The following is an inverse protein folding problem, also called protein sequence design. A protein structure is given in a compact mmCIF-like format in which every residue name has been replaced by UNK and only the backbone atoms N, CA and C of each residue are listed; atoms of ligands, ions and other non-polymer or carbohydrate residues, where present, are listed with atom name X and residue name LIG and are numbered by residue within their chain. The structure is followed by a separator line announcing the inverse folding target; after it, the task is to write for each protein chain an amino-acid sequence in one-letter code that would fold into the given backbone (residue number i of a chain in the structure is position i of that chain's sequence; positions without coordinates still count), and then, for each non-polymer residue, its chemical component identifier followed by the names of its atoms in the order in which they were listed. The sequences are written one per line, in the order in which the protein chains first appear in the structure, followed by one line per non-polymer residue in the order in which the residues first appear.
data_IF_404211158527
#
_entry.id   IF_404211158527
#
_cell.length_a   1.000
_cell.length_b   1.000
_cell.length_c   1.000
_cell.angle_alpha   90.00
_cell.angle_beta   90.00
_cell.angle_gamma   90.00
#
_symmetry.space_group_name_H-M   'P 1'
#
loop_
_entity.id
_entity.type
_entity.pdbx_description
1 polymer ?
#
# COMPACT_ATOMS: atom_id res chain seq x y z
N UNK A 1 -9.04 -21.83 -24.05
CA UNK A 1 -10.13 -21.36 -22.64
C UNK A 1 -8.88 -21.77 -21.05
N UNK A 2 -9.06 -20.88 -20.66
CA UNK A 2 -8.48 -21.31 -18.85
C UNK A 2 -9.13 -21.74 -18.73
N UNK A 3 -8.61 -22.79 -17.35
CA UNK A 3 -9.56 -23.19 -16.48
C UNK A 3 -9.60 -22.41 -15.81
N UNK A 4 -11.36 -22.32 -15.13
CA UNK A 4 -12.16 -21.61 -13.79
C UNK A 4 -12.09 -22.01 -13.07
N UNK A 5 -11.69 -21.62 -12.05
CA UNK A 5 -11.57 -22.21 -10.20
C UNK A 5 -12.15 -21.11 -9.30
N UNK A 6 -12.66 -21.77 -8.06
CA UNK A 6 -13.43 -23.00 -8.27
C UNK A 6 -14.29 -23.35 -9.33
N UNK A 7 -14.74 -24.42 -9.46
CA UNK A 7 -16.00 -25.32 -10.57
C UNK A 7 -17.09 -24.40 -9.73
N UNK A 8 -18.46 -24.38 -10.56
CA UNK A 8 -19.06 -24.21 -9.91
C UNK A 8 -20.13 -24.69 -8.90
N UNK A 9 -20.03 -25.84 -8.98
CA UNK A 9 -20.48 -27.17 -8.04
C UNK A 9 -19.73 -26.58 -6.11
N UNK A 10 -18.02 -26.39 -6.66
CA UNK A 10 -17.30 -25.80 -5.47
C UNK A 10 -17.94 -24.28 -5.02
N UNK A 11 -17.75 -23.65 -6.20
CA UNK A 11 -17.92 -22.55 -6.07
C UNK A 11 -19.88 -22.29 -4.73
N UNK A 12 -20.60 -23.03 -5.23
CA UNK A 12 -21.83 -23.37 -4.18
C UNK A 12 -21.60 -23.78 -2.90
N UNK A 13 -20.92 -24.21 -2.83
CA UNK A 13 -20.33 -25.10 -1.38
C UNK A 13 -19.88 -24.21 -0.53
N UNK A 14 -18.83 -23.34 -1.50
CA UNK A 14 -18.06 -22.35 -0.52
C UNK A 14 -19.16 -21.20 0.03
N UNK A 15 -19.81 -20.85 -1.29
CA UNK A 15 -21.29 -19.54 -1.33
C UNK A 15 -22.47 -20.13 0.23
N UNK A 16 -21.94 -21.12 0.91
CA UNK A 16 -23.06 -21.58 1.50
C UNK A 16 -22.50 -20.89 2.95
N UNK A 17 -20.98 -20.77 2.69
CA UNK A 17 -20.64 -20.27 4.09
C UNK A 17 -19.47 -19.11 4.27
N UNK A 18 -19.37 -18.74 2.90
CA UNK A 18 -18.77 -17.53 2.65
C UNK A 18 -19.47 -16.52 2.22
N UNK A 19 -19.64 -14.68 2.75
CA UNK A 19 -20.26 -14.06 1.77
C UNK A 19 -19.39 -13.16 0.60
N UNK A 20 -18.26 -13.38 0.84
CA UNK A 20 -17.04 -13.35 -0.58
C UNK A 20 -16.75 -14.51 -1.17
N UNK A 21 -16.51 -15.11 -2.23
CA UNK A 21 -15.87 -16.19 -2.85
C UNK A 21 -15.27 -16.02 -4.16
N UNK A 22 -13.66 -15.54 -4.16
CA UNK A 22 -12.86 -16.02 -4.95
C UNK A 22 -13.15 -16.45 -6.38
N UNK A 23 -13.07 -16.32 -7.38
CA UNK A 23 -13.43 -16.92 -8.91
C UNK A 23 -11.89 -16.76 -9.68
N UNK A 24 -11.36 -17.28 -9.99
CA UNK A 24 -10.36 -17.04 -10.89
C UNK A 24 -9.77 -18.26 -11.96
N UNK A 25 -8.76 -17.60 -13.01
CA UNK A 25 -8.17 -18.63 -13.80
C UNK A 25 -6.34 -18.24 -14.19
N UNK A 26 -5.78 -18.98 -14.40
CA UNK A 26 -4.42 -18.77 -14.52
C UNK A 26 -4.13 -19.04 -15.67
N UNK A 27 -3.20 -18.08 -15.92
CA UNK A 27 -2.61 -17.70 -17.19
C UNK A 27 -0.94 -17.59 -17.16
N UNK A 28 -0.11 -17.59 -18.10
CA UNK A 28 1.19 -17.55 -18.59
C UNK A 28 1.45 -15.98 -18.48
N UNK A 29 2.61 -15.64 -17.52
CA UNK A 29 3.33 -14.34 -17.24
C UNK A 29 4.41 -13.87 -18.25
N UNK A 30 4.69 -15.12 -19.20
CA UNK A 30 6.06 -14.74 -20.05
C UNK A 30 6.18 -13.62 -20.91
N UNK A 31 5.06 -12.78 -21.30
CA UNK A 31 5.22 -11.51 -22.03
C UNK A 31 4.20 -10.28 -21.96
N UNK A 32 3.51 -10.62 -20.04
CA UNK A 32 3.63 -9.22 -19.56
C UNK A 32 4.36 -8.34 -18.13
N UNK A 33 4.40 -7.50 -17.88
CA UNK A 33 4.70 -6.68 -16.86
C UNK A 33 3.56 -6.43 -16.16
N UNK A 34 3.81 -6.37 -14.19
CA UNK A 34 2.47 -5.55 -13.92
C UNK A 34 1.79 -4.30 -14.99
N UNK A 35 3.23 -3.29 -15.36
CA UNK A 35 2.58 -2.72 -15.83
C UNK A 35 2.44 -2.16 -17.06
N UNK A 36 2.86 -3.09 -18.25
CA UNK A 36 1.90 -3.46 -19.08
C UNK A 36 0.20 -3.90 -19.13
N UNK A 37 0.08 -4.73 -18.17
CA UNK A 37 -1.19 -5.48 -17.55
C UNK A 37 -2.28 -4.23 -16.68
N UNK A 38 -1.44 -3.48 -16.23
CA UNK A 38 -2.19 -2.15 -15.63
C UNK A 38 -3.10 -1.23 -17.32
N UNK A 39 -1.89 -0.88 -18.03
CA UNK A 39 -2.07 -0.29 -19.34
C UNK A 39 -3.39 -0.97 -19.63
N UNK A 40 -3.19 -2.47 -20.47
CA UNK A 40 -4.33 -2.95 -21.23
C UNK A 40 -5.91 -2.96 -19.99
N UNK A 41 -5.85 -3.17 -19.09
CA UNK A 41 -7.28 -3.77 -17.94
C UNK A 41 -7.27 -2.79 -17.81
N UNK A 42 -6.51 -1.80 -16.80
CA UNK A 42 -7.73 -0.32 -16.18
C UNK A 42 -6.98 0.49 -17.21
N UNK A 43 -6.22 0.97 -18.07
CA UNK A 43 -6.40 2.18 -18.97
C UNK A 43 -6.09 3.31 -18.18
N UNK A 44 -7.25 4.28 -18.88
CA UNK A 44 -7.40 6.06 -17.91
C UNK A 44 -8.57 5.44 -17.02
N UNK A 45 -8.67 4.14 -16.46
CA UNK A 45 -9.83 3.72 -15.15
C UNK A 45 -9.63 4.53 -14.23
N UNK A 46 -10.22 4.67 -13.46
CA UNK A 46 -10.17 3.90 -11.53
C UNK A 46 -9.79 2.97 -11.20
N UNK A 47 -8.24 2.45 -11.12
CA UNK A 47 -7.47 1.22 -10.71
C UNK A 47 -6.52 1.62 -9.86
N UNK A 48 -6.02 0.42 -9.17
CA UNK A 48 -4.11 0.25 -8.52
C UNK A 48 -3.38 -0.51 -9.25
N UNK A 49 -2.05 -0.14 -8.76
CA UNK A 49 -0.94 -1.08 -9.24
C UNK A 49 -0.63 -1.43 -8.16
N UNK A 50 0.25 -2.45 -7.61
CA UNK A 50 1.16 -2.31 -6.19
C UNK A 50 1.88 -3.36 -7.39
N UNK A 51 2.91 -2.74 -6.85
CA UNK A 51 4.75 -3.75 -7.14
C UNK A 51 5.69 -3.93 -5.62
N UNK A 52 6.08 -4.97 -6.02
CA UNK A 52 7.93 -4.46 -5.32
C UNK A 52 9.04 -4.95 -6.43
N UNK A 53 9.65 -4.13 -6.87
CA UNK A 53 10.90 -3.73 -7.62
C UNK A 53 11.94 -3.94 -7.24
N UNK A 54 12.67 -4.27 -5.89
CA UNK A 54 14.26 -4.60 -5.33
C UNK A 54 14.11 -6.01 -6.46
N UNK A 55 15.61 -6.05 -6.53
CA UNK A 55 16.02 -6.79 -6.93
C UNK A 55 16.97 -7.50 -6.17
N UNK A 56 16.16 -9.26 -5.75
CA UNK A 56 17.07 -10.59 -5.13
C UNK A 56 16.59 -10.25 -4.08
N UNK A 57 15.83 -9.97 -3.05
CA UNK A 57 15.32 -10.47 -2.23
C UNK A 57 13.85 -10.83 -1.76
N UNK A 58 13.62 -11.36 -1.09
CA UNK A 58 12.39 -11.97 -0.52
C UNK A 58 11.11 -11.39 -0.70
N UNK A 59 11.23 -10.45 -1.00
CA UNK A 59 9.81 -8.86 -1.13
C UNK A 59 9.19 -8.94 -2.71
N UNK A 60 9.85 -9.14 -3.37
CA UNK A 60 9.45 -8.89 -5.38
C UNK A 60 8.88 -10.57 -5.80
N UNK A 61 7.92 -11.17 -5.01
CA UNK A 61 7.53 -12.22 -5.63
C UNK A 61 5.87 -11.73 -6.04
N UNK A 62 5.44 -11.06 -5.71
CA UNK A 62 3.93 -10.39 -5.77
C UNK A 62 3.85 -8.80 -6.96
N UNK A 63 2.93 -8.96 -7.33
CA UNK A 63 2.29 -8.25 -7.98
C UNK A 63 1.05 -7.61 -8.16
N UNK A 64 0.09 -6.11 -7.72
CA UNK A 64 -1.51 -6.71 -8.08
C UNK A 64 -1.77 -5.35 -8.76
N UNK A 65 -2.72 -5.89 -9.84
CA UNK A 65 -3.53 -4.58 -10.49
C UNK A 65 -5.30 -5.05 -10.17
N UNK A 66 -5.55 -4.07 -9.87
CA UNK A 66 -6.75 -3.78 -9.59
C UNK A 66 -7.94 -2.95 -10.10
N UNK A 67 -9.05 -3.24 -10.45
CA UNK A 67 -10.49 -2.50 -11.25
C UNK A 67 -11.30 -2.68 -10.90
N UNK A 68 -12.24 -1.91 -11.23
CA UNK A 68 -13.61 -2.17 -10.76
C UNK A 68 -14.36 -2.76 -9.50
N UNK A 69 -13.95 -1.49 -8.58
CA UNK A 69 -14.27 -1.77 -7.56
C UNK A 69 -16.20 -2.39 -6.98
N UNK A 70 -16.35 -3.00 -6.53
CA UNK A 70 -17.56 -3.68 -6.17
C UNK A 70 -18.55 -2.60 -5.35
N UNK A 71 -17.27 -1.83 -4.90
CA UNK A 71 -18.13 -0.55 -3.62
C UNK A 71 -16.40 0.39 -3.24
N UNK A 72 -17.15 1.66 -3.41
CA UNK A 72 -16.05 2.36 -3.05
C UNK A 72 -17.00 3.60 -2.08
N UNK A 73 -15.70 3.96 -1.01
CA UNK A 73 -16.20 4.72 0.39
C UNK A 73 -15.30 5.90 0.19
N UNK A 74 -15.84 7.07 0.32
CA UNK A 74 -14.72 8.22 0.07
C UNK A 74 -15.19 9.42 1.29
N UNK A 75 -14.70 9.49 1.93
CA UNK A 75 -14.12 10.05 3.16
C UNK A 75 -13.65 11.62 2.91
N UNK A 76 -14.65 12.28 3.31
CA UNK A 76 -14.69 13.89 3.16
C UNK A 76 -15.30 14.95 3.91
N UNK A 77 -14.33 15.88 5.11
CA UNK A 77 -14.97 16.14 5.77
C UNK A 77 -15.55 16.03 7.06
N UNK A 78 -15.75 14.28 7.51
CA UNK A 78 -15.79 13.42 8.04
C UNK A 78 -17.44 12.97 7.41
N UNK A 79 -17.96 12.87 6.65
CA UNK A 79 -19.36 12.78 5.60
C UNK A 79 -18.37 11.51 5.03
N UNK A 80 -18.87 10.10 4.64
CA UNK A 80 -18.60 9.13 3.77
C UNK A 80 -19.91 8.98 2.73
N UNK A 81 -19.23 9.30 1.60
CA UNK A 81 -19.99 8.73 0.36
C UNK A 81 -19.78 7.85 0.05
N UNK A 82 -20.90 6.46 -0.91
CA UNK A 82 -20.68 5.52 -0.93
C UNK A 82 -21.23 5.37 -2.62
N UNK A 83 -20.42 4.71 -3.78
CA UNK A 83 -20.64 4.11 -4.70
C UNK A 83 -20.89 2.98 -4.89
N UNK A 84 -21.57 2.31 -5.31
CA UNK A 84 -21.86 0.71 -5.59
C UNK A 84 -22.69 0.09 -4.53
N UNK A 85 -22.35 -0.97 -3.83
CA UNK A 85 -23.71 -1.27 -2.97
C UNK A 85 -22.96 -1.90 -1.38
N UNK A 86 -22.85 -1.75 -0.51
CA UNK A 86 -22.44 -2.11 0.47
C UNK A 86 -23.49 -3.02 1.07
N UNK A 87 -22.79 -4.17 1.97
CA UNK A 87 -23.75 -4.98 3.01
C UNK A 87 -24.21 -4.60 4.05
N UNK A 88 -25.68 -4.94 4.15
CA UNK A 88 -26.05 -4.03 5.51
C UNK A 88 -25.55 -4.47 6.92
N UNK A 89 -25.49 -3.29 7.39
CA UNK A 89 -24.57 -3.13 8.81
C UNK A 89 -23.19 -2.57 8.63
N UNK A 90 -22.99 -1.93 7.75
CA UNK A 90 -21.35 -1.06 7.75
C UNK A 90 -22.11 0.06 7.44
N UNK A 91 -20.91 0.87 8.93
CA UNK A 91 -21.68 2.16 9.47
C UNK A 91 -21.20 3.15 8.53
N UNK A 92 -21.58 4.27 8.18
CA UNK A 92 -21.35 5.40 7.28
C UNK A 92 -21.51 6.79 7.80
N UNK A 93 -21.85 6.28 9.03
CA UNK A 93 -22.00 7.77 10.26
C UNK A 93 -21.09 7.85 11.58
N UNK A 94 -20.31 6.61 11.44
CA UNK A 94 -19.17 6.26 12.38
C UNK A 94 -17.73 6.49 12.30
N UNK A 95 -17.01 7.29 11.00
CA UNK A 95 -15.50 7.40 10.78
C UNK A 95 -15.41 5.89 9.74
N UNK A 96 -14.37 6.55 8.87
CA UNK A 96 -13.63 5.57 7.90
C UNK A 96 -13.59 4.47 8.65
N UNK A 97 -12.74 4.23 9.43
CA UNK A 97 -12.06 3.16 10.11
C UNK A 97 -12.96 2.06 10.41
N UNK A 98 -14.30 2.80 11.01
CA UNK A 98 -15.47 1.74 11.40
C UNK A 98 -15.92 1.28 10.38
N UNK A 99 -15.97 2.22 8.84
CA UNK A 99 -16.63 1.60 8.18
C UNK A 99 -15.58 0.18 7.59
N UNK A 100 -14.68 0.72 7.69
CA UNK A 100 -13.43 -0.64 6.93
C UNK A 100 -13.51 -1.84 8.23
N UNK A 101 -13.55 -1.77 9.13
CA UNK A 101 -13.64 -2.69 10.20
C UNK A 101 -14.54 -3.88 10.31
N UNK A 102 -16.11 -2.86 9.78
CA UNK A 102 -17.24 -4.07 9.61
C UNK A 102 -16.94 -4.85 8.06
N UNK A 103 -16.50 -3.66 7.22
CA UNK A 103 -16.44 -4.41 5.87
C UNK A 103 -15.76 -5.50 6.14
N UNK A 104 -14.35 -5.72 6.78
CA UNK A 104 -13.20 -6.29 6.80
C UNK A 104 -14.06 -8.11 7.45
N UNK A 105 -15.01 -7.62 8.31
CA UNK A 105 -16.16 -8.24 9.30
C UNK A 105 -16.49 -9.30 8.91
N UNK A 106 -17.71 -8.56 7.63
CA UNK A 106 -18.73 -9.02 6.64
C UNK A 106 -18.03 -9.89 5.58
N UNK A 107 -16.87 -9.00 5.06
CA UNK A 107 -16.54 -10.01 3.97
C UNK A 107 -15.34 -10.89 4.18
N UNK A 108 -15.81 -11.84 4.81
CA UNK A 108 -15.16 -13.19 5.14
C UNK A 108 -14.52 -14.25 3.84
N UNK A 109 -13.75 -13.93 3.52
CA UNK A 109 -13.26 -14.58 2.23
C UNK A 109 -12.28 -16.01 2.87
N UNK A 110 -12.76 -17.19 2.12
CA UNK A 110 -12.06 -18.39 1.68
C UNK A 110 -10.84 -17.90 1.27
N UNK A 111 -9.66 -18.76 2.05
CA UNK A 111 -8.42 -18.52 1.94
C UNK A 111 -7.75 -19.96 0.76
N UNK A 112 -7.03 -19.53 0.04
CA UNK A 112 -6.50 -20.55 -0.79
C UNK A 112 -5.44 -20.50 -0.87
N UNK A 113 -4.09 -21.16 -0.46
CA UNK A 113 -2.86 -21.70 -0.40
C UNK A 113 -2.09 -21.34 -1.66
N UNK A 114 -2.60 -21.63 -2.55
CA UNK A 114 -1.93 -21.94 -3.95
C UNK A 114 -1.87 -20.15 -4.78
N UNK A 115 -2.68 -19.35 -4.46
CA UNK A 115 -3.29 -17.79 -4.84
C UNK A 115 -2.23 -16.84 -3.93
N UNK A 116 -1.68 -15.81 -4.78
CA UNK A 116 -1.24 -14.65 -4.14
C UNK A 116 -1.86 -14.68 -2.65
N UNK A 117 -1.36 -13.60 -1.60
CA UNK A 117 -2.03 -13.46 -0.72
C UNK A 117 -2.45 -12.50 -0.33
N UNK A 118 -2.90 -11.05 -1.66
CA UNK A 118 -4.38 -10.22 -1.68
C UNK A 118 -5.00 -11.08 -2.49
N UNK A 119 -6.27 -11.87 -2.36
CA UNK A 119 -7.08 -12.45 -2.92
C UNK A 119 -8.62 -11.70 -2.81
N UNK A 120 -8.87 -10.90 -1.87
CA UNK A 120 -10.23 -10.19 -1.79
C UNK A 120 -9.95 -8.89 -0.87
N UNK A 121 -11.06 -7.86 0.05
CA UNK A 121 -10.37 -7.34 0.45
C UNK A 121 -10.33 -5.57 0.43
N UNK A 122 -9.74 -4.81 0.69
CA UNK A 122 -9.93 -3.36 0.74
C UNK A 122 -8.93 -2.52 0.22
N UNK A 123 -8.97 -1.97 -0.55
CA UNK A 123 -7.80 -1.02 -1.45
C UNK A 123 -7.97 0.18 -1.35
N UNK A 124 -6.81 1.10 -1.45
CA UNK A 124 -7.05 2.56 -1.17
C UNK A 124 -6.02 3.73 -0.11
N UNK A 125 -6.37 4.62 0.32
CA UNK A 125 -5.71 5.24 1.16
C UNK A 125 -6.46 6.05 2.21
N UNK A 126 -5.83 6.30 3.42
CA UNK A 126 -6.62 7.01 4.04
C UNK A 126 -5.07 7.59 4.82
N UNK A 127 -5.60 9.14 4.72
CA UNK A 127 -4.62 10.65 4.45
C UNK A 127 -4.39 10.58 6.58
N UNK A 128 -3.64 10.89 6.67
CA UNK A 128 -3.13 11.50 7.64
C UNK A 128 -4.12 11.73 8.73
N UNK A 129 -5.29 12.93 8.75
CA UNK A 129 -5.90 13.33 9.30
C UNK A 129 -7.03 12.56 9.78
N UNK A 130 -7.53 11.17 9.23
CA UNK A 130 -8.18 9.91 10.06
C UNK A 130 -7.67 9.65 10.74
N UNK A 131 -6.61 10.16 11.45
CA UNK A 131 -6.42 9.52 12.57
C UNK A 131 -7.14 10.92 14.07
N UNK A 132 -7.33 11.92 13.45
CA UNK A 132 -8.72 12.80 14.33
C UNK A 132 -9.76 11.38 14.58
N UNK A 133 -10.07 10.10 14.19
CA UNK A 133 -10.97 9.54 14.93
C UNK A 133 -11.11 8.72 15.79
N UNK A 134 -9.59 8.89 16.07
CA UNK A 134 -8.93 8.15 17.31
C UNK A 134 -8.37 8.91 18.66
N UNK A 135 -7.58 10.02 17.85
CA UNK A 135 -7.15 11.08 18.96
C UNK A 135 -7.80 12.24 18.75
N UNK A 136 -7.37 13.07 19.52
CA UNK A 136 -8.40 14.40 19.91
C UNK A 136 -6.95 15.28 19.45
N UNK A 137 -7.01 15.78 18.37
CA UNK A 137 -5.80 16.69 18.08
C UNK A 137 -6.62 18.39 17.84
N UNK A 138 -6.31 18.99 18.49
CA UNK A 138 -7.13 20.53 18.71
C UNK A 138 -5.95 20.34 17.64
N UNK A 139 -6.22 22.36 17.12
CA UNK A 139 -5.95 23.15 15.89
C UNK A 139 -6.36 22.70 14.48
N UNK A 140 -6.96 21.52 14.28
CA UNK A 140 -7.24 21.60 12.81
C UNK A 140 -6.81 22.77 11.61
N UNK A 141 -5.48 22.26 10.79
CA UNK A 141 -5.08 23.15 9.94
C UNK A 141 -6.45 23.25 8.90
N UNK A 142 -6.30 24.60 8.19
CA UNK A 142 -6.95 24.91 7.06
C UNK A 142 -7.05 23.51 5.80
N UNK A 143 -8.02 23.23 4.90
CA UNK A 143 -7.66 22.33 4.20
C UNK A 143 -7.93 23.15 2.71
N UNK A 144 -6.64 22.95 2.04
CA UNK A 144 -6.03 24.07 1.43
C UNK A 144 -6.54 23.33 -0.36
N UNK A 145 -6.22 22.19 -0.09
CA UNK A 145 -6.71 21.28 -1.46
C UNK A 145 -8.22 20.82 -1.99
N UNK A 146 -9.02 20.44 -0.66
CA UNK A 146 -10.13 20.12 -0.61
C UNK A 146 -10.31 18.47 -1.61
N UNK A 147 -9.42 17.54 -1.25
CA UNK A 147 -9.20 16.46 -1.05
C UNK A 147 -9.90 15.44 -0.20
N UNK A 148 -10.30 14.41 -0.86
CA UNK A 148 -11.37 13.61 -0.09
C UNK A 148 -9.98 12.79 1.08
N UNK A 149 -10.14 12.65 2.44
CA UNK A 149 -9.48 12.67 3.45
C UNK A 149 -9.13 10.80 3.56
N UNK A 150 -10.07 10.06 2.75
CA UNK A 150 -9.97 8.37 2.43
C UNK A 150 -10.41 8.32 1.45
N UNK A 151 -9.98 7.37 0.58
CA UNK A 151 -10.96 6.45 -0.18
C UNK A 151 -10.68 4.86 0.31
N UNK A 152 -11.61 4.19 0.14
CA UNK A 152 -11.51 2.57 0.44
C UNK A 152 -12.44 2.17 -0.64
N UNK A 153 -11.89 1.31 -1.28
CA UNK A 153 -12.17 0.99 -2.66
C UNK A 153 -12.78 -0.90 -2.31
N UNK A 154 -13.60 -1.54 -2.21
CA UNK A 154 -14.13 -3.46 -2.05
C UNK A 154 -13.73 -3.65 -3.26
N UNK A 155 -12.34 -4.62 -3.49
CA UNK A 155 -11.78 -5.07 -4.52
C UNK A 155 -12.98 -6.30 -5.15
N UNK A 156 -13.11 -5.32 -6.75
CA UNK A 156 -14.14 -6.29 -7.61
C UNK A 156 -12.91 -7.18 -8.25
N UNK A 157 -12.52 -6.98 -9.13
CA UNK A 157 -12.06 -7.57 -10.20
C UNK A 157 -10.10 -7.31 -10.04
N UNK A 158 -9.26 -7.92 -9.85
CA UNK A 158 -7.73 -7.77 -9.75
C UNK A 158 -7.11 -9.15 -10.56
N UNK A 159 -6.20 -8.73 -10.96
CA UNK A 159 -4.69 -9.59 -11.81
C UNK A 159 -3.78 -9.55 -11.13
N UNK A 160 -3.33 -10.48 -10.87
CA UNK A 160 -2.11 -10.83 -9.56
C UNK A 160 -1.06 -11.44 -9.95
N UNK A 161 0.23 -11.07 -10.02
CA UNK A 161 1.32 -11.65 -10.67
C UNK A 161 2.35 -12.33 -9.67
N UNK A 162 2.36 -13.64 -9.74
CA UNK A 162 3.67 -14.62 -9.01
C UNK A 162 4.65 -14.25 -9.82
N UNK A 163 5.78 -13.92 -9.51
CA UNK A 163 7.02 -13.24 -10.42
C UNK A 163 8.35 -14.73 -10.41
N UNK A 164 7.90 -15.74 -9.08
CA UNK A 164 8.71 -16.46 -9.04
C UNK A 164 8.16 -17.71 -9.90
N UNK A 165 7.13 -17.76 -10.20
CA UNK A 165 5.92 -19.14 -10.92
C UNK A 165 5.51 -18.78 -12.47
N UNK A 166 6.22 -17.30 -12.31
CA UNK A 166 5.90 -16.52 -14.09
C UNK A 166 3.97 -16.89 -14.10
N UNK A 167 3.44 -16.42 -13.34
CA UNK A 167 2.03 -16.78 -13.62
C UNK A 167 1.20 -15.58 -13.21
N UNK A 168 0.28 -15.53 -13.71
CA UNK A 168 -0.98 -14.28 -13.73
C UNK A 168 -2.29 -14.89 -13.24
N UNK A 169 -3.10 -14.33 -12.08
CA UNK A 169 -4.07 -15.26 -11.72
C UNK A 169 -5.14 -13.88 -11.77
N UNK A 170 -6.14 -14.08 -12.66
CA UNK A 170 -7.15 -13.29 -13.16
C UNK A 170 -8.27 -13.18 -12.02
N UNK A 171 -8.43 -12.58 -11.09
CA UNK A 171 -9.23 -12.81 -9.98
C UNK A 171 -10.52 -12.16 -9.96
N UNK A 172 -11.98 -12.36 -9.49
CA UNK A 172 -12.92 -11.65 -9.41
C UNK A 172 -13.88 -12.05 -7.70
N UNK A 173 -13.89 -10.78 -7.38
CA UNK A 173 -14.35 -11.44 -6.04
C UNK A 173 -15.74 -11.05 -6.09
N UNK A 174 -15.93 -12.25 -5.77
CA UNK A 174 -17.78 -12.35 -6.11
C UNK A 174 -18.77 -12.28 -4.49
N UNK A 175 -19.53 -11.70 -4.51
CA UNK A 175 -20.97 -11.67 -3.45
C UNK A 175 -21.36 -12.40 -3.80
N UNK A 176 -21.69 -13.41 -2.68
CA UNK A 176 -23.04 -14.13 -2.78
C UNK A 176 -23.97 -14.22 -1.76
N UNK A 177 -23.54 -12.95 -1.25
CA UNK A 177 -25.20 -12.44 -0.09
C UNK A 177 -26.35 -11.88 -0.81
N UNK A 178 -27.00 -12.45 -0.97
CA UNK A 178 -28.91 -11.63 -1.64
C UNK A 178 -28.66 -11.92 -3.17
N UNK A 179 -27.81 -12.70 -3.31
CA UNK A 179 -27.64 -12.46 -5.16
C UNK A 179 -28.33 -14.21 -5.38
N UNK A 180 -28.44 -14.67 -7.07
CA UNK A 180 -28.54 -15.54 -7.60
C UNK A 180 -27.16 -16.19 -7.65
N UNK A 181 -26.51 -17.19 -7.19
CA UNK A 181 -24.92 -17.94 -7.05
C UNK A 181 -25.22 -17.89 -8.43
N UNK A 182 -25.81 -19.12 -8.83
CA UNK A 182 -25.24 -19.21 -10.61
C UNK A 182 -24.80 -18.26 -11.09
N UNK A 183 -25.93 -17.22 -11.72
CA UNK A 183 -25.74 -15.83 -12.20
C UNK A 183 -24.37 -14.93 -11.92
N UNK A 184 -24.46 -15.09 -10.23
CA UNK A 184 -22.98 -14.19 -10.08
C UNK A 184 -22.07 -14.83 -10.37
N UNK A 185 -21.86 -16.50 -10.26
CA UNK A 185 -20.64 -16.99 -10.80
C UNK A 185 -20.75 -17.04 -12.26
N UNK A 186 -21.84 -17.35 -12.88
CA UNK A 186 -21.49 -16.69 -14.73
C UNK A 186 -20.74 -15.18 -15.15
N UNK A 187 -21.48 -14.29 -14.54
CA UNK A 187 -20.74 -13.32 -14.49
C UNK A 187 -19.16 -13.31 -14.44
N UNK A 188 -18.67 -13.50 -13.15
CA UNK A 188 -17.52 -13.69 -12.66
C UNK A 188 -16.59 -14.30 -13.63
N UNK A 189 -16.83 -15.33 -14.38
CA UNK A 189 -16.51 -15.75 -15.52
C UNK A 189 -16.12 -15.43 -16.93
N UNK A 190 -17.46 -14.25 -17.43
CA UNK A 190 -17.13 -13.69 -18.08
C UNK A 190 -16.48 -12.38 -18.01
N UNK A 191 -16.22 -12.01 -17.35
CA UNK A 191 -14.84 -10.96 -16.53
C UNK A 191 -13.52 -11.45 -16.64
N UNK A 192 -13.55 -12.39 -16.18
CA UNK A 192 -12.40 -13.23 -16.44
C UNK A 192 -11.87 -13.51 -17.88
N UNK A 193 -12.83 -14.23 -18.70
CA UNK A 193 -12.67 -14.01 -19.97
C UNK A 193 -11.97 -12.58 -20.80
N UNK A 194 -13.42 -11.92 -19.93
CA UNK A 194 -12.88 -10.41 -20.95
C UNK A 194 -11.50 -10.05 -20.90
N UNK A 195 -11.15 -10.28 -19.35
CA UNK A 195 -9.47 -9.78 -19.03
C UNK A 195 -8.72 -10.55 -19.49
N UNK A 196 -8.71 -11.40 -19.99
CA UNK A 196 -8.18 -12.95 -20.75
C UNK A 196 -7.70 -11.82 -21.98
N UNK A 197 -8.93 -11.24 -22.95
CA UNK A 197 -8.69 -11.10 -23.95
C UNK A 197 -8.31 -9.52 -24.13
N UNK A 198 -7.96 -8.92 -23.02
CA UNK A 198 -7.89 -7.80 -22.93
C UNK A 198 -6.45 -7.97 -23.34
N UNK A 199 -5.90 -8.62 -22.66
CA UNK A 199 -4.48 -8.85 -22.05
C UNK A 199 -3.44 -9.50 -23.56
N UNK A 200 -4.51 -9.97 -24.28
CA UNK A 200 -3.87 -10.29 -25.44
C UNK A 200 -3.88 -9.31 -26.84
N UNK A 201 -4.58 -7.55 -25.94
CA UNK A 201 -4.17 -6.50 -27.05
C UNK A 201 -3.26 -6.18 -27.04
N UNK A 202 -2.62 -5.49 -28.09
CA UNK A 202 -1.60 -4.53 -27.97
C UNK A 202 -1.41 -3.63 -27.19
N UNK A 203 -0.39 -3.44 -27.10
CA UNK A 203 -0.26 -2.56 -25.81
C UNK A 203 -0.85 -0.90 -26.20
N UNK A 204 -1.13 -0.32 -25.26
CA UNK A 204 -2.30 1.08 -25.77
C UNK A 204 -1.09 2.30 -25.50
N UNK A 205 -0.07 1.87 -24.88
CA UNK A 205 0.98 3.33 -24.24
C UNK A 205 1.86 3.13 -25.42
N UNK A 206 2.78 4.61 -25.60
CA UNK A 206 4.03 4.93 -26.10
C UNK A 206 5.44 4.33 -25.08
N UNK A 207 6.43 3.78 -25.91
CA UNK A 207 7.62 4.06 -24.64
C UNK A 207 8.07 5.51 -24.32
N UNK A 208 8.24 5.30 -23.07
CA UNK A 208 8.78 7.12 -22.44
C UNK A 208 10.03 6.94 -22.04
N UNK A 209 10.63 8.14 -22.47
CA UNK A 209 12.47 8.70 -22.82
C UNK A 209 12.64 7.83 -20.98
N UNK A 210 14.04 7.77 -20.84
CA UNK A 210 14.64 8.03 -19.76
C UNK A 210 15.10 9.22 -19.44
N UNK A 211 14.91 9.60 -18.16
CA UNK A 211 14.93 11.15 -17.19
C UNK A 211 16.56 11.45 -18.28
N UNK A 212 16.36 12.45 -18.65
CA UNK A 212 18.24 13.42 -18.55
C UNK A 212 18.43 13.82 -17.48
N UNK A 213 19.73 13.49 -16.34
CA UNK A 213 20.04 14.28 -15.76
C UNK A 213 20.72 15.51 -16.55
N UNK A 214 20.18 16.89 -15.39
CA UNK A 214 20.61 18.22 -15.54
C UNK A 214 19.47 19.34 -16.09
N UNK A 215 18.46 18.53 -16.50
CA UNK A 215 17.33 19.07 -16.83
C UNK A 215 16.80 20.28 -16.03
N UNK A 216 16.80 21.68 -16.81
CA UNK A 216 15.52 22.05 -15.54
C UNK A 216 14.60 21.86 -14.97
N UNK A 217 14.74 22.12 -13.49
CA UNK A 217 13.51 21.52 -12.72
C UNK A 217 12.67 23.20 -13.19
N UNK A 218 11.31 22.22 -12.94
CA UNK A 218 10.37 23.29 -13.29
C UNK A 218 9.96 24.08 -11.91
N UNK A 219 9.45 25.27 -12.17
CA UNK A 219 8.97 26.18 -11.07
C UNK A 219 8.35 25.69 -10.18
N UNK A 220 9.28 25.44 -8.68
CA UNK A 220 8.34 24.50 -7.49
C UNK A 220 7.83 25.40 -6.30
N UNK A 221 6.49 25.39 -6.53
CA UNK A 221 5.63 26.60 -5.20
C UNK A 221 6.48 25.78 -3.60
N UNK A 222 6.65 26.18 -2.39
CA UNK A 222 6.43 25.50 -1.36
C UNK A 222 5.41 25.97 -0.72
N UNK A 223 4.97 25.55 0.23
CA UNK A 223 3.61 25.75 1.13
C UNK A 223 3.59 26.91 2.18
N UNK A 224 4.96 26.95 2.29
CA UNK A 224 5.93 27.59 3.65
C UNK A 224 6.61 28.55 2.91
N UNK A 225 6.36 29.76 3.51
CA UNK A 225 7.47 30.77 3.42
C UNK A 225 9.01 30.62 3.02
N UNK A 226 9.53 31.05 2.60
CA UNK A 226 11.21 31.00 2.57
C UNK A 226 11.61 31.50 4.22
N UNK A 227 12.57 30.54 4.32
CA UNK A 227 13.11 29.79 6.52
C UNK A 227 11.66 29.65 7.26
N UNK A 228 10.47 29.30 7.06
CA UNK A 228 9.81 28.92 8.38
C UNK A 228 9.68 27.54 8.62
N UNK A 229 10.25 26.63 7.52
CA UNK A 229 10.41 25.00 7.61
C UNK A 229 11.82 25.42 8.69
N UNK A 230 12.89 26.48 8.63
CA UNK A 230 13.99 25.88 9.14
C UNK A 230 13.85 26.71 10.71
N UNK A 231 13.06 27.36 10.60
CA UNK A 231 12.52 28.08 12.26
C UNK A 231 11.75 27.14 12.69
N UNK A 232 10.72 26.26 11.87
CA UNK A 232 10.08 25.37 12.78
C UNK A 232 10.75 24.18 13.27
N UNK A 233 11.90 23.93 12.72
CA UNK A 233 13.45 22.90 13.11
C UNK A 233 14.35 23.96 14.27
N UNK A 234 14.39 24.64 14.78
CA UNK A 234 14.68 25.50 15.90
C UNK A 234 14.16 25.25 16.79
N UNK A 235 12.51 25.54 16.72
CA UNK A 235 11.83 25.43 17.49
C UNK A 235 11.60 23.86 17.97
N UNK A 236 11.26 22.90 17.13
CA UNK A 236 11.28 21.67 17.66
C UNK A 236 12.29 21.18 18.44
N UNK A 237 14.08 21.66 17.94
CA UNK A 237 15.25 21.38 18.69
C UNK A 237 14.78 21.96 20.28
N UNK A 238 14.23 23.23 20.53
CA UNK A 238 13.91 23.76 22.10
C UNK A 238 13.20 22.44 22.60
N UNK A 239 12.12 22.43 22.19
CA UNK A 239 10.87 21.59 22.38
C UNK A 239 11.90 20.09 23.20
N UNK A 240 12.90 19.54 22.29
CA UNK A 240 13.45 18.03 22.59
C UNK A 240 14.51 18.43 23.55
N UNK A 241 15.05 19.60 23.43
CA UNK A 241 15.97 20.11 24.89
C UNK A 241 15.58 20.35 26.11
N UNK A 242 14.07 20.89 26.56
CA UNK A 242 13.20 21.18 27.72
C UNK A 242 12.67 19.90 28.09
N UNK A 243 12.43 18.56 26.81
CA UNK A 243 11.80 17.08 27.34
C UNK A 243 10.76 16.86 27.09
N UNK A 244 10.00 17.91 26.31
CA UNK A 244 8.74 17.96 26.08
C UNK A 244 8.13 16.90 24.98
N UNK A 245 9.56 16.73 24.33
CA UNK A 245 9.38 15.40 22.99
C UNK A 245 10.68 14.97 22.95
N UNK A 246 10.55 13.54 21.98
CA UNK A 246 11.96 12.81 21.91
C UNK A 246 12.63 13.24 20.40
N UNK A 247 11.12 13.09 19.54
CA UNK A 247 11.13 13.72 18.48
C UNK A 247 9.88 14.38 17.67
N UNK A 248 10.34 14.90 16.73
CA UNK A 248 8.92 15.34 15.67
C UNK A 248 9.16 15.09 14.61
N UNK A 249 8.15 14.84 13.35
CA UNK A 249 8.44 14.66 11.87
C UNK A 249 7.79 16.18 11.44
N UNK A 250 8.67 17.35 10.95
CA UNK A 250 8.28 18.41 10.43
C UNK A 250 7.75 17.97 8.52
N UNK A 251 6.78 18.63 8.10
CA UNK A 251 6.37 18.04 6.73
C UNK A 251 6.60 19.50 6.10
N UNK A 252 7.00 19.56 4.81
CA UNK A 252 6.23 20.52 4.06
C UNK A 252 6.18 20.16 2.80
N UNK A 253 5.04 21.66 2.03
CA UNK A 253 4.35 20.31 0.32
C UNK A 253 5.62 21.08 -0.23
N UNK A 254 5.68 20.79 -1.46
CA UNK A 254 5.93 21.49 -2.86
C UNK A 254 4.78 21.15 -3.80
N UNK A 255 4.29 21.83 -4.57
CA UNK A 255 3.22 22.28 -5.37
C UNK A 255 4.30 22.22 -6.63
N UNK A 256 4.23 21.73 -7.70
CA UNK A 256 4.83 21.30 -9.54
C UNK A 256 3.99 20.88 -10.07
N UNK A 257 3.99 21.78 -12.00
CA UNK A 257 3.46 21.89 -12.49
C UNK A 257 3.52 20.40 -13.28
N UNK A 258 2.70 19.72 -13.32
CA UNK A 258 2.79 18.76 -14.31
C UNK A 258 2.58 18.27 -15.40
N UNK A 259 3.31 18.22 -17.24
CA UNK A 259 2.51 18.42 -18.13
C UNK A 259 2.70 17.02 -18.65
N UNK A 260 2.94 15.76 -17.42
CA UNK A 260 3.11 14.07 -17.78
C UNK A 260 1.72 13.45 -17.41
N UNK A 261 1.27 12.72 -17.98
CA UNK A 261 0.55 11.87 -17.52
C UNK A 261 0.50 11.19 -16.08
N UNK A 262 0.35 11.21 -14.99
CA UNK A 262 0.66 10.69 -13.69
C UNK A 262 0.92 9.32 -14.16
N UNK A 263 0.63 8.55 -14.63
CA UNK A 263 1.17 6.81 -15.27
C UNK A 263 2.52 6.99 -15.45
N UNK A 264 2.83 7.75 -16.67
CA UNK A 264 3.93 8.03 -16.82
C UNK A 264 5.32 8.45 -15.78
N UNK A 265 4.49 9.31 -14.85
CA UNK A 265 5.58 9.46 -13.96
C UNK A 265 5.91 8.78 -12.56
N UNK A 266 4.76 7.60 -12.69
CA UNK A 266 4.66 5.93 -12.09
C UNK A 266 6.10 5.14 -12.71
N UNK A 267 6.22 4.96 -14.13
CA UNK A 267 7.11 4.30 -14.58
C UNK A 267 8.36 4.67 -14.58
N UNK A 268 8.63 6.09 -14.56
CA UNK A 268 9.79 6.88 -14.46
C UNK A 268 10.58 6.70 -12.64
N UNK A 269 9.01 6.75 -11.99
CA UNK A 269 9.53 6.30 -10.72
C UNK A 269 10.11 5.47 -10.49
N UNK A 270 9.58 3.85 -10.79
CA UNK A 270 10.06 2.92 -10.72
C UNK A 270 11.01 2.59 -11.20
N UNK A 271 11.63 3.36 -12.46
CA UNK A 271 13.16 3.37 -12.35
C UNK A 271 14.23 3.78 -11.95
N UNK A 272 13.77 5.40 -11.26
CA UNK A 272 14.62 6.12 -10.50
C UNK A 272 14.92 5.72 -8.88
N UNK A 273 13.89 5.10 -9.17
CA UNK A 273 13.90 5.05 -7.01
C UNK A 273 12.81 4.01 -6.91
N UNK A 274 13.44 2.39 -7.64
CA UNK A 274 12.92 1.51 -7.16
C UNK A 274 12.67 1.04 -4.90
N UNK A 275 11.81 0.49 -5.31
CA UNK A 275 11.39 0.41 -3.54
C UNK A 275 10.83 -0.93 -4.04
N UNK A 276 10.22 -1.22 -1.92
CA UNK A 276 9.90 -2.37 -1.56
C UNK A 276 8.42 -2.55 -2.18
N UNK A 277 7.84 -1.26 -1.89
CA UNK A 277 6.46 -0.55 -1.62
C UNK A 277 6.12 -0.08 -3.12
N UNK A 278 6.19 -0.13 -4.07
CA UNK A 278 5.69 0.85 -5.32
C UNK A 278 4.30 0.78 -5.41
N UNK A 279 3.86 2.03 -5.62
CA UNK A 279 2.17 2.04 -5.45
C UNK A 279 1.67 3.07 -6.68
N UNK A 280 0.60 2.79 -7.35
CA UNK A 280 -0.22 3.82 -8.38
C UNK A 280 -1.46 3.73 -8.16
N UNK A 281 -1.80 4.70 -7.61
CA UNK A 281 -3.77 4.40 -7.23
C UNK A 281 -4.02 5.80 -8.01
N UNK A 282 -5.01 5.19 -9.01
CA UNK A 282 -6.09 6.15 -9.86
C UNK A 282 -7.23 6.14 -8.96
N UNK A 283 -7.90 7.09 -8.83
CA UNK A 283 -9.20 7.63 -8.25
C UNK A 283 -9.68 9.09 -9.20
N UNK A 284 -11.18 8.99 -9.42
CA UNK A 284 -11.13 10.29 -10.18
C UNK A 284 -11.30 11.41 -9.96
N UNK A 285 -10.72 12.07 -8.87
CA UNK A 285 -10.41 12.93 -8.07
C UNK A 285 -8.83 13.16 -8.26
N UNK A 286 -7.49 12.03 -8.10
CA UNK A 286 -6.43 12.23 -7.41
C UNK A 286 -5.70 11.10 -8.27
N UNK A 287 -4.37 10.75 -8.52
CA UNK A 287 -3.71 9.85 -8.47
C UNK A 287 -2.77 9.87 -7.24
N UNK A 288 -2.51 8.43 -6.62
CA UNK A 288 -1.27 8.41 -5.91
C UNK A 288 -0.14 7.86 -6.82
N UNK A 289 0.80 7.93 -6.56
CA UNK A 289 2.43 8.01 -7.13
C UNK A 289 3.27 7.86 -6.34
N UNK A 290 3.74 6.74 -5.35
CA UNK A 290 4.69 6.41 -4.27
C UNK A 290 5.73 5.15 -4.70
N UNK A 291 6.47 5.79 -3.98
CA UNK A 291 7.86 4.68 -3.34
C UNK A 291 8.13 4.71 -2.09
N UNK A 292 7.85 3.77 -1.34
CA UNK A 292 8.17 3.57 0.00
C UNK A 292 9.18 2.25 0.20
N UNK A 293 9.95 2.54 1.33
CA UNK A 293 11.08 1.73 1.95
C UNK A 293 10.48 1.00 2.80
N UNK A 294 9.26 1.28 3.42
CA UNK A 294 8.67 0.98 4.54
C UNK A 294 7.66 0.66 4.82
N UNK A 295 6.91 -0.58 5.11
CA UNK A 295 5.57 -0.61 5.64
C UNK A 295 5.38 -0.01 6.70
N UNK A 296 4.04 0.97 7.31
CA UNK A 296 3.64 1.09 8.54
C UNK A 296 3.35 -0.29 9.55
N UNK A 297 2.42 -0.85 8.63
CA UNK A 297 2.16 -2.44 10.15
C UNK A 297 2.00 -3.29 8.58
N UNK A 298 2.11 -4.38 9.19
CA UNK A 298 1.42 -6.05 8.56
C UNK A 298 0.77 -6.76 9.45
N UNK A 299 -0.36 -6.97 9.14
CA UNK A 299 -0.49 -8.08 9.73
C UNK A 299 -1.28 -9.43 8.66
N UNK A 300 -0.51 -10.51 9.42
CA UNK A 300 -0.70 -11.78 8.08
C UNK A 300 -0.92 -13.07 9.53
N UNK A 301 -1.43 -14.28 8.87
CA UNK A 301 -1.65 -15.09 9.79
C UNK A 301 -1.93 -14.86 11.46
N UNK A 302 -2.31 -13.45 11.83
CA UNK A 302 -2.96 -12.98 13.38
C UNK A 302 -1.21 -12.65 14.05
N UNK A 303 -0.31 -12.53 13.10
CA UNK A 303 1.13 -12.34 13.50
C UNK A 303 1.28 -10.31 12.93
N UNK A 304 1.29 -9.55 13.89
CA UNK A 304 1.16 -8.03 13.42
C UNK A 304 3.31 -8.03 13.48
N UNK A 305 3.34 -7.61 12.37
CA UNK A 305 4.85 -7.22 12.32
C UNK A 305 4.95 -5.33 11.82
N UNK A 306 5.89 -4.79 12.90
CA UNK A 306 6.24 -3.29 12.68
C UNK A 306 8.03 -3.06 11.96
N UNK A 307 8.29 -2.79 11.13
CA UNK A 307 9.46 -2.72 10.94
C UNK A 307 10.15 -1.33 10.70
N UNK A 308 10.92 -1.05 11.62
CA UNK A 308 11.21 0.53 12.12
C UNK A 308 12.59 0.60 11.10
N UNK A 309 12.90 1.69 10.20
CA UNK A 309 14.01 2.29 9.80
C UNK A 309 14.68 3.36 10.41
N UNK A 310 16.00 3.72 10.37
CA UNK A 310 16.22 4.72 10.98
C UNK A 310 17.62 4.80 10.46
N UNK A 311 18.58 6.00 9.99
CA UNK A 311 19.77 6.16 10.25
C UNK A 311 20.13 5.80 8.51
N UNK A 312 20.44 6.90 8.12
CA UNK A 312 20.68 6.84 6.70
C UNK A 312 22.13 7.04 6.19
N UNK A 313 22.91 6.32 5.11
CA UNK A 313 24.12 6.70 4.43
C UNK A 313 24.21 6.78 2.80
N UNK A 314 24.39 7.21 1.83
CA UNK A 314 24.54 7.39 0.58
C UNK A 314 25.13 6.05 0.07
N UNK A 315 24.78 5.78 -0.53
CA UNK A 315 25.77 4.26 -1.22
C UNK A 315 27.30 5.20 -1.69
N UNK A 316 27.93 3.87 -1.49
CA UNK A 316 29.75 4.44 -1.61
C UNK A 316 29.89 4.20 -3.52
N UNK A 317 30.87 5.40 -3.87
CA UNK A 317 31.36 5.01 -5.44
C UNK A 317 31.86 4.13 -5.62
N UNK A 318 32.10 2.99 -4.81
CA UNK A 318 32.94 1.85 -4.88
C UNK A 318 32.55 1.16 -3.70
N UNK A 319 32.85 -0.64 -4.05
CA UNK A 319 32.56 -1.53 -2.68
C UNK A 319 33.50 -1.03 -1.68
N UNK A 320 34.46 -0.46 -1.12
CA UNK A 320 35.54 0.01 -0.07
C UNK A 320 35.02 1.17 0.34
N UNK A 321 34.27 2.57 -0.56
CA UNK A 321 33.78 3.47 0.39
C UNK A 321 32.33 2.64 0.47
N UNK A 322 31.57 1.90 -0.03
CA UNK A 322 30.25 0.96 0.36
C UNK A 322 30.44 0.47 1.84
N UNK A 323 31.21 0.35 2.17
CA UNK A 323 31.77 -0.66 3.22
C UNK A 323 32.07 0.06 4.22
N UNK A 324 33.21 1.46 4.16
CA UNK A 324 33.08 2.02 5.19
C UNK A 324 32.14 2.72 5.26
N UNK A 325 31.22 3.28 4.82
CA UNK A 325 30.11 4.12 5.32
C UNK A 325 29.08 2.73 5.38
N UNK A 326 28.98 2.06 5.44
CA UNK A 326 27.91 0.64 6.12
C UNK A 326 28.79 0.84 7.25
N UNK A 327 30.03 0.32 7.82
CA UNK A 327 30.65 0.95 9.20
C UNK A 327 30.17 1.81 9.91
N UNK A 328 30.17 3.15 9.47
CA UNK A 328 30.52 4.54 10.09
C UNK A 328 28.89 4.67 10.23
N UNK A 329 28.04 3.83 9.36
CA UNK A 329 26.60 4.04 9.85
C UNK A 329 26.21 3.20 11.57
N UNK A 330 26.85 1.71 11.44
CA UNK A 330 26.62 0.87 12.38
C UNK A 330 27.08 1.57 13.79
N UNK A 331 28.47 2.09 13.60
CA UNK A 331 28.94 2.83 14.60
C UNK A 331 28.75 4.28 15.36
N UNK A 332 27.72 4.95 14.49
CA UNK A 332 27.47 6.13 14.77
C UNK A 332 26.74 6.00 15.87
N UNK A 333 27.11 6.60 17.41
CA UNK A 333 25.81 6.65 18.72
C UNK A 333 24.80 7.33 18.08
N UNK A 334 24.74 8.41 17.29
CA UNK A 334 23.36 9.81 17.04
C UNK A 334 22.50 8.06 16.19
N UNK A 335 22.77 7.98 15.33
CA UNK A 335 22.24 6.97 14.70
C UNK A 335 21.68 5.46 15.15
N UNK A 336 22.19 4.92 16.62
CA UNK A 336 22.10 3.87 17.04
C UNK A 336 20.97 4.21 17.90
N UNK A 337 21.58 5.30 18.48
CA UNK A 337 20.19 5.91 20.08
C UNK A 337 18.91 5.77 19.07
N UNK A 338 19.02 6.68 17.93
CA UNK A 338 17.84 7.26 17.17
C UNK A 338 17.01 5.81 17.19
N UNK A 339 17.63 4.84 16.21
CA UNK A 339 17.21 3.70 16.02
C UNK A 339 16.98 2.54 17.10
N UNK A 340 17.50 2.72 18.23
CA UNK A 340 17.03 1.84 19.53
C UNK A 340 15.29 2.37 19.98
N UNK A 341 15.09 4.39 20.03
CA UNK A 341 14.31 4.74 20.29
C UNK A 341 12.76 4.23 19.30
N UNK A 342 13.11 4.58 18.18
CA UNK A 342 12.43 3.56 17.05
C UNK A 342 11.89 2.43 17.34
N UNK A 343 12.70 1.37 17.64
CA UNK A 343 12.34 -0.11 18.07
C UNK A 343 11.50 0.06 19.34
N UNK A 344 11.92 0.62 20.26
CA UNK A 344 10.92 0.99 21.65
C UNK A 344 9.63 1.64 21.38
N UNK A 345 9.38 2.45 20.30
CA UNK A 345 8.12 2.78 19.70
C UNK A 345 7.54 1.70 19.44
N UNK A 346 7.82 0.98 18.38
CA UNK A 346 7.71 0.04 17.58
C UNK A 346 7.13 -1.49 18.40
N UNK A 347 8.10 -1.50 19.51
CA UNK A 347 7.47 -2.26 20.46
C UNK A 347 6.48 -1.94 21.57
N UNK A 348 6.09 -0.87 22.02
CA UNK A 348 4.86 -0.46 22.69
C UNK A 348 4.08 -0.23 21.70
N UNK A 349 3.77 0.18 20.79
CA UNK A 349 2.93 0.38 19.10
C UNK A 349 2.02 -1.00 18.96
N UNK A 350 2.76 -2.44 18.91
CA UNK A 350 2.60 -3.98 19.26
C UNK A 350 2.46 -4.06 19.90
N UNK A 351 2.58 -4.08 21.56
CA UNK A 351 2.35 -4.28 22.59
C UNK A 351 0.96 -3.92 22.94
N UNK A 352 0.15 -2.85 22.65
CA UNK A 352 -1.17 -2.51 22.37
C UNK A 352 -1.82 -3.17 22.05
N UNK A 353 -1.86 -3.92 20.78
CA UNK A 353 -2.48 -4.87 19.93
C UNK A 353 -2.11 -6.55 20.61
N UNK A 354 -1.07 -6.68 20.96
CA UNK A 354 -0.77 -7.70 21.07
C UNK A 354 -0.93 -8.80 21.74
N UNK A 355 -1.25 -9.73 22.25
CA UNK A 355 -1.53 -10.85 23.21
C UNK A 355 0.42 -10.66 24.14
N UNK A 356 0.04 -10.78 25.92
CA UNK A 356 0.92 -10.39 26.31
C UNK A 356 1.76 -11.62 26.64
N UNK A 357 3.16 -10.53 26.43
CA UNK A 357 4.06 -12.08 26.49
C UNK A 357 4.36 -12.36 25.07
N UNK A 358 3.64 -12.18 23.89
CA UNK A 358 4.26 -12.48 22.52
C UNK A 358 5.24 -11.28 21.57
N UNK A 359 5.67 -10.29 22.18
CA UNK A 359 6.12 -9.23 21.73
C UNK A 359 7.60 -9.04 21.46
N UNK A 360 8.27 -9.54 20.55
CA UNK A 360 9.66 -10.01 19.93
C UNK A 360 10.14 -8.64 19.60
N UNK A 361 11.27 -8.83 19.25
CA UNK A 361 12.10 -8.40 18.40
C UNK A 361 13.23 -9.58 17.42
N UNK A 362 12.70 -9.76 16.17
CA UNK A 362 13.03 -10.68 15.35
C UNK A 362 14.43 -10.16 14.79
N UNK A 363 14.56 -9.08 14.50
CA UNK A 363 15.99 -8.67 14.00
C UNK A 363 16.37 -6.93 14.66
N UNK A 364 17.31 -7.03 14.79
CA UNK A 364 17.88 -5.73 14.94
C UNK A 364 19.03 -4.97 14.78
N UNK A 365 18.98 -3.70 14.12
CA UNK A 365 20.08 -3.28 13.76
C UNK A 365 20.58 -3.46 12.38
N UNK A 366 19.94 -4.49 11.19
CA UNK A 366 20.74 -5.02 10.05
C UNK A 366 20.47 -3.98 9.11
N UNK A 367 21.80 -4.22 8.65
CA UNK A 367 22.25 -3.52 7.66
C UNK A 367 21.48 -3.83 6.01
N UNK A 368 20.42 -2.52 5.69
CA UNK A 368 19.96 -2.88 4.10
C UNK A 368 20.12 -2.16 3.37
N UNK A 369 21.13 -2.19 2.31
CA UNK A 369 21.39 -1.63 1.23
C UNK A 369 19.88 -1.46 -0.07
N UNK A 370 19.73 -0.48 -0.47
CA UNK A 370 18.76 -0.22 -1.69
C UNK A 370 19.66 0.69 -2.65
N UNK A 371 19.20 1.03 -3.96
CA UNK A 371 19.63 1.58 -5.02
C UNK A 371 20.73 2.92 -4.71
N UNK A 372 20.30 3.87 -3.77
CA UNK A 372 20.87 4.94 -3.14
C UNK A 372 20.96 5.57 -2.15
N UNK A 373 20.84 4.13 -1.27
CA UNK A 373 21.16 4.82 0.37
C UNK A 373 20.88 3.61 0.72
N UNK A 374 21.58 3.42 1.99
CA UNK A 374 21.41 2.01 3.03
C UNK A 374 20.88 2.86 4.41
N UNK A 375 20.49 1.62 4.64
CA UNK A 375 19.35 2.11 6.28
C UNK A 375 20.09 0.99 7.10
N UNK A 376 19.70 1.53 8.36
CA UNK A 376 19.23 0.44 9.75
C UNK A 376 17.98 -0.01 9.78
N UNK A 377 17.55 -1.50 9.62
CA UNK A 377 16.40 -1.73 10.01
C UNK A 377 16.18 -2.78 10.84
N UNK A 378 15.00 -2.67 11.68
CA UNK A 378 14.94 -3.88 12.98
C UNK A 378 13.57 -4.48 12.48
N UNK A 379 12.74 -5.35 12.58
CA UNK A 379 11.56 -6.08 13.09
C UNK A 379 11.14 -6.34 14.01
N UNK A 380 10.23 -6.12 14.27
CA UNK A 380 9.18 -5.90 15.94
C UNK A 380 8.16 -6.98 15.41
N UNK A 381 7.55 -7.85 16.01
CA UNK A 381 6.66 -8.52 16.27
C UNK A 381 5.74 -9.03 17.02
N UNK A 382 4.72 -9.70 17.18
CA UNK A 382 3.60 -9.81 18.21
C UNK A 382 2.43 -11.02 17.40
N UNK A 383 1.74 -11.83 18.59
CA UNK A 383 0.79 -12.45 18.36
C UNK A 383 -0.50 -11.18 18.54
N UNK A 384 -1.82 -11.18 17.19
CA UNK A 384 -2.75 -10.13 17.86
C UNK A 384 -3.34 -10.40 18.73
N UNK A 385 -4.28 -9.89 20.05
CA UNK A 385 -5.02 -10.32 20.87
C UNK A 385 -6.77 -10.53 19.86
N UNK A 386 -7.16 -11.58 20.53
CA UNK A 386 -8.48 -11.82 20.35
C UNK A 386 -9.14 -11.06 20.29
N UNK A 387 -10.18 -10.93 19.64
CA UNK A 387 -11.05 -9.68 19.32
C UNK A 387 -11.09 -8.46 19.03
N UNK A 388 -9.22 -8.02 18.19
CA UNK A 388 -8.97 -7.05 17.74
C UNK A 388 -8.84 -7.81 16.01
N UNK A 389 -8.68 -6.55 15.38
CA UNK A 389 -8.58 -6.64 13.97
C UNK A 389 -7.53 -6.02 13.39
N UNK A 390 -7.12 -6.06 11.87
CA UNK A 390 -6.32 -5.04 11.29
C UNK A 390 -6.26 -3.35 11.34
N UNK A 391 -7.49 -3.19 11.80
CA UNK A 391 -8.15 -1.66 11.94
C UNK A 391 -7.35 -1.02 13.29
N UNK A 392 -7.62 -2.04 14.18
CA UNK A 392 -7.01 -2.25 15.78
C UNK A 392 -5.56 -1.60 16.09
#
# INVERSE_FOLDING_TARGET
MSTIRPTLEEFRTLAATHPIVPVWAEVLADLETPVSVFAKIVGEGNGFLFESVEHGERWSRFSFVGRNPSARLVLRNGTITVTGTLPDGVPTDRGILSAMEALLRIYDAPMFPDLPPLQSGLVGYVGYDVVREVENLPNVPPDARDLPDAVVNVIGSMIAFDHWRQRLYVLESVSTVGVDIDAAYATAVSRINEAVELLARPLPYSPVEPPVPGEVLPDVASSLPDGAYQRAVEVAKEHVRAGDIFQVVLSQRFDVPLDAEPYDVYRVLRQVNPSPYMYFVREPELCIVGSSPEPLVQLSHGRITSRPIAGTRRRGRDDEHDRRLAGELRENPKEIAEHVMLVDLARNDVGRVADFGTVHVDELMTLERYSHVMHLTSQVSGSLREGLSAVD
#
